data_IF_667315667100
#
_entry.id   IF_667315667100
#
_cell.length_a   1.000
_cell.length_b   1.000
_cell.length_c   1.000
_cell.angle_alpha   90.00
_cell.angle_beta   90.00
_cell.angle_gamma   90.00
#
_symmetry.space_group_name_H-M   'P 1'
#
loop_
_entity.id
_entity.type
_entity.pdbx_description
1 polymer ?
#
# COMPACT_ATOMS: atom_id res chain seq x y z
N UNK A 1 -3.38 6.81 44.20
CA UNK A 1 -2.57 7.55 42.90
C UNK A 1 -3.31 6.77 41.37
N UNK A 2 -4.77 6.58 41.88
CA UNK A 2 -5.47 6.09 40.87
C UNK A 2 -6.47 7.41 40.08
N UNK A 3 -6.81 8.36 40.14
CA UNK A 3 -7.48 8.73 39.84
C UNK A 3 -6.85 9.75 38.40
N UNK A 4 -5.88 9.36 37.87
CA UNK A 4 -5.27 9.78 36.47
C UNK A 4 -5.39 9.02 35.34
N UNK A 5 -5.67 7.74 35.66
CA UNK A 5 -5.67 6.63 34.53
C UNK A 5 -7.87 6.75 34.08
N UNK A 6 -8.63 7.16 34.89
CA UNK A 6 -9.83 7.85 34.69
C UNK A 6 -9.84 9.19 33.64
N UNK A 7 -8.99 9.93 34.12
CA UNK A 7 -8.96 11.04 33.35
C UNK A 7 -8.46 11.05 32.06
N UNK A 8 -7.43 10.02 31.56
CA UNK A 8 -6.52 9.40 30.24
C UNK A 8 -8.06 8.70 29.17
N UNK A 9 -8.37 7.90 30.28
CA UNK A 9 -9.58 7.28 29.14
C UNK A 9 -10.33 7.66 29.23
N UNK A 10 -11.22 8.88 29.69
CA UNK A 10 -12.15 9.61 29.58
C UNK A 10 -11.70 11.17 28.71
N UNK A 11 -10.40 11.01 28.45
CA UNK A 11 -10.02 11.86 27.46
C UNK A 11 -10.21 11.05 25.90
N UNK A 12 -9.62 9.97 26.19
CA UNK A 12 -9.44 9.12 25.05
C UNK A 12 -11.27 8.89 24.29
N UNK A 13 -11.96 8.71 25.19
CA UNK A 13 -13.41 8.67 24.74
C UNK A 13 -14.33 9.88 24.10
N UNK A 14 -13.68 10.89 24.77
CA UNK A 14 -14.59 12.24 24.70
C UNK A 14 -13.74 12.85 23.04
N UNK A 15 -12.31 12.59 22.86
CA UNK A 15 -11.88 12.94 21.20
C UNK A 15 -12.32 12.17 20.68
N UNK A 16 -13.12 11.37 19.94
CA UNK A 16 -13.98 10.04 19.39
C UNK A 16 -15.47 10.66 19.28
N UNK A 17 -15.58 12.09 19.09
CA UNK A 17 -16.91 12.39 19.15
C UNK A 17 -16.70 14.16 18.62
N UNK A 18 -15.78 14.84 17.77
CA UNK A 18 -16.20 15.34 17.08
C UNK A 18 -16.47 15.35 15.33
N UNK A 19 -17.81 15.51 15.40
CA UNK A 19 -18.21 15.44 13.83
C UNK A 19 -16.86 15.52 12.75
N UNK A 20 -16.72 14.22 11.90
CA UNK A 20 -15.46 14.64 11.55
C UNK A 20 -15.60 15.42 10.29
N UNK A 21 -14.99 16.94 10.25
CA UNK A 21 -14.24 17.33 8.88
C UNK A 21 -12.91 16.16 8.65
N UNK A 22 -13.88 15.02 7.89
CA UNK A 22 -12.41 14.11 7.68
C UNK A 22 -11.33 15.00 6.92
N UNK A 23 -10.43 14.98 7.48
CA UNK A 23 -9.00 16.02 7.28
C UNK A 23 -7.81 15.05 7.30
N UNK A 24 -6.88 15.43 6.33
CA UNK A 24 -5.59 14.24 6.13
C UNK A 24 -5.05 13.96 7.58
N UNK A 25 -4.43 12.99 8.04
CA UNK A 25 -4.29 12.78 9.35
C UNK A 25 -2.13 13.61 9.00
N UNK A 26 -2.06 14.36 9.91
CA UNK A 26 -0.73 15.09 9.85
C UNK A 26 0.32 14.45 9.44
N UNK A 27 0.44 13.08 9.68
CA UNK A 27 1.59 12.40 9.58
C UNK A 27 1.90 11.63 7.75
N UNK A 28 0.41 11.63 7.49
CA UNK A 28 0.44 10.96 5.91
C UNK A 28 0.90 10.70 5.11
N UNK A 29 1.50 11.70 4.61
CA UNK A 29 2.25 12.05 3.80
C UNK A 29 4.11 11.71 4.20
N UNK A 30 4.53 11.97 5.58
CA UNK A 30 5.77 11.16 5.73
C UNK A 30 5.76 10.33 5.92
N UNK A 31 4.35 9.54 6.62
CA UNK A 31 4.55 8.24 6.55
C UNK A 31 4.31 7.39 5.29
N UNK A 32 3.61 7.83 4.37
CA UNK A 32 4.13 7.17 2.77
C UNK A 32 5.05 6.89 2.29
N UNK A 33 6.07 7.93 2.66
CA UNK A 33 7.83 7.91 2.09
C UNK A 33 8.14 7.22 2.84
N UNK A 34 8.22 6.77 4.27
CA UNK A 34 8.54 5.63 4.65
C UNK A 34 7.99 4.32 4.76
N UNK A 35 6.73 4.05 4.51
CA UNK A 35 6.19 2.90 4.44
C UNK A 35 6.93 2.35 2.93
N UNK A 36 6.88 3.23 1.40
CA UNK A 36 7.61 2.86 0.37
C UNK A 36 9.08 2.80 0.17
N UNK A 37 10.05 3.60 1.38
CA UNK A 37 11.60 2.90 1.79
C UNK A 37 11.55 1.67 2.50
N UNK A 38 10.38 1.36 3.32
CA UNK A 38 10.61 0.06 4.12
C UNK A 38 10.18 -1.16 3.55
N UNK A 39 9.06 -0.42 2.34
CA UNK A 39 8.61 -1.68 1.54
C UNK A 39 9.44 -2.15 0.40
N UNK A 40 9.88 -1.19 0.00
CA UNK A 40 11.22 -1.33 -1.21
C UNK A 40 12.52 -1.89 -0.66
N UNK A 41 12.93 -1.79 0.53
CA UNK A 41 13.86 -2.03 1.69
C UNK A 41 13.85 -3.96 1.64
N UNK A 42 12.28 -3.70 2.06
CA UNK A 42 12.22 -5.62 2.31
C UNK A 42 11.85 -6.50 1.13
N UNK A 43 11.41 -5.94 -0.04
CA UNK A 43 11.03 -6.25 -1.45
C UNK A 43 12.03 -6.65 -2.05
N UNK A 44 13.41 -6.03 -1.85
CA UNK A 44 14.64 -6.15 -2.64
C UNK A 44 15.78 -6.96 -2.03
N UNK A 45 14.89 -7.33 -0.20
CA UNK A 45 16.04 -8.34 0.47
C UNK A 45 17.30 -7.62 0.84
N UNK A 46 16.76 -6.12 1.78
CA UNK A 46 18.24 -5.25 1.84
C UNK A 46 19.20 -5.92 3.14
N UNK A 47 20.14 -5.41 3.28
CA UNK A 47 20.61 -5.40 4.33
C UNK A 47 20.64 -5.54 5.93
N UNK A 48 20.41 -7.56 5.85
CA UNK A 48 19.78 -8.12 6.88
C UNK A 48 19.44 -9.65 6.19
N UNK A 49 19.30 -9.63 5.19
CA UNK A 49 18.30 -11.08 4.73
C UNK A 49 16.95 -11.27 5.38
N UNK A 50 16.28 -9.84 5.57
CA UNK A 50 14.92 -9.85 5.59
C UNK A 50 13.88 -10.13 3.78
N UNK A 51 12.94 -11.01 3.95
CA UNK A 51 13.16 -11.34 2.83
C UNK A 51 11.03 -11.39 2.80
N UNK A 52 10.74 -11.53 1.13
CA UNK A 52 9.08 -11.39 1.86
C UNK A 52 8.86 -12.67 1.72
N UNK A 53 7.95 -13.92 2.68
CA UNK A 53 7.52 -15.11 3.08
C UNK A 53 8.83 -15.22 4.10
N UNK A 54 9.05 -14.41 4.64
CA UNK A 54 9.60 -14.77 6.43
C UNK A 54 8.75 -14.57 7.42
N UNK A 55 7.82 -14.17 7.55
CA UNK A 55 6.33 -14.20 8.42
C UNK A 55 7.13 -13.21 9.39
N UNK A 56 7.77 -12.39 9.19
CA UNK A 56 8.09 -11.36 10.26
C UNK A 56 8.40 -10.02 10.04
N UNK A 57 9.60 -9.67 8.55
CA UNK A 57 10.35 -8.60 8.33
C UNK A 57 8.92 -7.74 7.52
N UNK A 58 8.08 -8.15 7.50
CA UNK A 58 7.07 -7.04 7.18
C UNK A 58 6.69 -5.94 8.04
N UNK A 59 6.80 -6.42 9.21
CA UNK A 59 6.09 -6.23 10.31
C UNK A 59 6.59 -4.50 10.61
N UNK A 60 7.65 -3.83 10.60
CA UNK A 60 7.84 -2.50 10.46
C UNK A 60 7.15 -1.25 9.20
N UNK A 61 6.77 -2.35 7.53
CA UNK A 61 6.06 -1.63 7.03
C UNK A 61 4.44 -1.65 7.87
N UNK A 62 4.08 -3.17 8.01
CA UNK A 62 2.85 -2.80 8.41
C UNK A 62 2.29 -1.93 9.69
N UNK A 63 3.17 -1.50 10.61
CA UNK A 63 3.04 -0.89 11.76
C UNK A 63 2.79 0.81 10.84
N UNK A 64 3.67 0.96 10.12
CA UNK A 64 3.50 2.27 9.51
C UNK A 64 2.01 2.28 9.02
N UNK A 65 1.26 1.10 8.10
CA UNK A 65 0.49 1.21 7.11
C UNK A 65 -0.46 1.19 8.56
N UNK A 66 -0.73 0.39 9.57
CA UNK A 66 -1.81 0.31 10.67
C UNK A 66 -2.09 1.25 11.31
N UNK A 67 -1.28 2.57 11.45
CA UNK A 67 -1.54 4.15 11.78
C UNK A 67 -2.30 4.58 11.92
N UNK A 68 -2.55 4.42 9.97
CA UNK A 68 -3.63 5.26 9.11
C UNK A 68 -4.65 4.20 8.31
N UNK A 69 -4.65 2.59 8.40
CA UNK A 69 -5.54 1.87 8.56
C UNK A 69 -5.65 0.47 9.31
N UNK A 70 -6.01 0.68 10.56
CA UNK A 70 -5.69 0.13 11.81
C UNK A 70 -6.53 -1.65 11.06
N UNK A 71 -7.50 -1.74 10.31
CA UNK A 71 -7.76 -3.16 9.67
C UNK A 71 -6.91 -3.83 8.99
N UNK A 72 -5.67 -3.31 8.30
CA UNK A 72 -5.23 -3.83 7.59
C UNK A 72 -4.15 -4.56 8.84
N UNK A 73 -4.46 -6.00 8.24
CA UNK A 73 -4.01 -7.15 8.80
C UNK A 73 -3.84 -8.49 8.27
N UNK A 74 -1.84 -8.78 8.87
CA UNK A 74 -2.16 -9.99 7.87
C UNK A 74 -2.28 -11.39 8.37
N UNK A 75 -3.28 -12.14 7.80
CA UNK A 75 -4.41 -13.43 8.72
C UNK A 75 -3.10 -14.44 8.94
N UNK A 76 -3.47 -15.65 9.64
CA UNK A 76 -2.68 -16.55 10.13
C UNK A 76 -2.26 -17.12 8.73
N UNK A 77 -3.29 -17.54 7.93
CA UNK A 77 -3.04 -18.04 6.40
C UNK A 77 -2.04 -17.25 5.68
N UNK A 78 -1.70 -16.06 5.78
CA UNK A 78 -0.96 -15.51 5.33
C UNK A 78 0.67 -15.32 5.76
N UNK A 79 0.58 -15.80 6.72
CA UNK A 79 2.13 -15.96 7.17
C UNK A 79 3.22 -16.49 6.55
N UNK A 80 4.07 -16.49 6.48
CA UNK A 80 5.51 -17.16 5.48
C UNK A 80 4.90 -17.52 4.43
N UNK A 81 3.71 -16.85 3.48
CA UNK A 81 3.17 -16.65 2.59
C UNK A 81 3.62 -15.65 1.72
N UNK A 82 4.77 -15.64 0.55
CA UNK A 82 5.28 -14.37 0.08
C UNK A 82 4.60 -13.94 -0.79
N UNK A 83 3.51 -14.38 -1.40
CA UNK A 83 2.47 -13.79 -2.46
C UNK A 83 1.48 -12.80 -1.53
N UNK A 84 0.87 -13.43 -0.34
CA UNK A 84 -0.11 -12.57 0.63
C UNK A 84 0.58 -11.96 1.19
N UNK A 85 1.63 -12.43 1.62
CA UNK A 85 2.48 -10.28 2.56
C UNK A 85 2.50 -9.60 1.60
N UNK A 86 3.08 -9.88 0.42
CA UNK A 86 3.41 -8.88 -0.72
C UNK A 86 1.91 -8.11 -0.87
N UNK A 87 1.03 -9.05 -0.77
CA UNK A 87 -0.32 -8.48 -1.76
C UNK A 87 -0.76 -7.69 -0.77
N UNK A 88 -0.98 -7.85 0.88
CA UNK A 88 -1.13 -6.87 1.85
C UNK A 88 -0.48 -5.63 1.97
N UNK A 89 0.74 -5.71 2.12
CA UNK A 89 1.36 -4.56 1.76
C UNK A 89 1.14 -3.41 1.30
N UNK A 90 1.33 -4.03 -0.47
CA UNK A 90 1.38 -3.57 -1.41
C UNK A 90 0.01 -2.85 -1.65
N UNK A 91 -1.23 -3.36 -1.24
CA UNK A 91 -2.45 -2.95 -1.41
C UNK A 91 -2.14 -1.34 0.19
N UNK A 92 -1.99 -1.90 1.19
CA UNK A 92 -1.81 -0.90 2.24
C UNK A 92 -0.71 0.39 2.16
N UNK A 93 -0.09 0.14 1.57
CA UNK A 93 0.80 1.40 0.95
C UNK A 93 -0.04 2.36 -0.61
N UNK A 94 -0.57 1.52 -0.88
CA UNK A 94 -1.44 2.13 -1.84
C UNK A 94 -2.78 2.59 -1.60
N UNK A 95 -3.45 2.05 -0.55
CA UNK A 95 -4.55 2.74 0.29
C UNK A 95 -3.97 4.13 0.90
N UNK A 96 -3.41 4.06 1.49
CA UNK A 96 -2.55 5.46 2.23
C UNK A 96 -2.40 6.89 1.02
N UNK A 97 -1.81 5.90 -0.26
CA UNK A 97 -1.70 7.20 -1.31
C UNK A 97 -2.89 7.37 -1.69
N UNK A 98 -3.83 6.58 -1.59
CA UNK A 98 -5.16 7.32 -2.69
C UNK A 98 -5.97 8.08 -1.46
N UNK A 99 -5.64 7.43 0.25
CA UNK A 99 -6.49 8.62 0.75
C UNK A 99 -5.77 9.80 1.31
N UNK A 100 -4.63 9.83 0.83
CA UNK A 100 -3.85 11.67 0.85
C UNK A 100 -4.49 11.82 -0.69
N UNK A 101 -4.48 11.15 -2.16
CA UNK A 101 -5.06 11.80 -2.88
C UNK A 101 -6.41 12.53 -2.75
N UNK A 102 -6.83 12.68 -1.84
CA UNK A 102 -8.38 13.16 -1.92
C UNK A 102 -8.22 14.19 -1.31
N UNK A 103 -7.23 14.44 -0.53
CA UNK A 103 -6.77 15.80 0.01
C UNK A 103 -6.03 16.62 -0.93
N UNK A 104 -4.92 15.73 -1.67
CA UNK A 104 -4.03 16.37 -2.30
C UNK A 104 -3.75 15.50 -3.73
N UNK A 105 -4.20 15.76 -4.79
CA UNK A 105 -4.65 15.41 -5.72
C UNK A 105 -3.12 15.00 -6.60
N UNK A 106 -2.37 16.55 -7.07
CA UNK A 106 -0.98 16.28 -7.35
C UNK A 106 -0.02 15.32 -6.91
N UNK A 107 -0.28 15.59 -5.49
CA UNK A 107 1.17 14.98 -4.13
C UNK A 107 0.43 13.33 -4.48
N UNK A 108 -0.85 13.48 -4.66
CA UNK A 108 -1.44 11.72 -4.93
C UNK A 108 -0.25 10.61 -6.08
N UNK A 109 -0.82 11.72 -6.53
CA UNK A 109 -0.09 11.10 -8.51
C UNK A 109 1.37 10.84 -8.39
N UNK A 110 2.23 12.15 -7.77
CA UNK A 110 3.54 12.01 -7.53
C UNK A 110 4.00 10.57 -6.69
N UNK A 111 3.26 10.84 -5.62
CA UNK A 111 3.67 9.75 -4.80
C UNK A 111 3.39 8.03 -5.10
N UNK A 112 2.38 8.33 -6.07
CA UNK A 112 1.80 6.92 -6.43
C UNK A 112 3.16 6.51 -8.01
N UNK A 113 3.33 7.51 -8.45
CA UNK A 113 4.49 7.06 -9.61
C UNK A 113 5.38 6.74 -8.72
N UNK A 114 6.13 7.37 -7.33
CA UNK A 114 7.26 7.09 -7.00
C UNK A 114 7.13 5.63 -6.38
N UNK A 115 5.93 5.62 -5.72
CA UNK A 115 5.83 4.15 -5.19
C UNK A 115 5.56 2.83 -6.59
N UNK A 116 4.74 3.27 -7.55
CA UNK A 116 5.14 1.62 -8.76
C UNK A 116 6.66 1.92 -9.02
N UNK A 117 7.47 3.08 -9.28
CA UNK A 117 8.41 2.83 -9.30
C UNK A 117 9.67 2.17 -8.38
N UNK A 118 9.15 2.39 -7.36
CA UNK A 118 9.97 1.70 -5.93
C UNK A 118 9.29 -0.35 -6.74
N UNK A 119 8.50 -0.15 -6.64
CA UNK A 119 7.40 -1.42 -7.07
C UNK A 119 8.76 -2.21 -8.05
N UNK A 120 8.82 -1.20 -9.19
CA UNK A 120 9.42 -2.00 -10.31
C UNK A 120 10.90 -2.15 -9.87
N UNK A 121 11.58 -0.92 -9.56
CA UNK A 121 12.84 -1.08 -9.03
C UNK A 121 13.43 -2.31 -7.81
N UNK A 122 12.65 -2.74 -6.93
CA UNK A 122 12.42 -4.17 -5.94
C UNK A 122 12.50 -5.56 -6.80
N UNK A 123 11.69 -4.96 -7.67
CA UNK A 123 11.13 -6.96 -8.36
C UNK A 123 11.93 -6.89 -9.22
N UNK A 124 12.89 -5.73 -10.25
CA UNK A 124 13.92 -6.20 -10.85
C UNK A 124 15.26 -6.95 -10.20
N UNK A 125 15.44 -6.12 -9.04
CA UNK A 125 16.25 -6.98 -8.41
C UNK A 125 16.61 -8.27 -7.37
N UNK A 126 14.93 -9.08 -7.69
CA UNK A 126 14.30 -10.40 -7.62
C UNK A 126 15.03 -11.10 -8.28
N UNK A 127 15.70 -11.97 -8.08
CA UNK A 127 16.32 -13.54 -8.94
C UNK A 127 15.83 -14.54 -8.32
N UNK A 128 15.18 -15.59 -9.18
CA UNK A 128 15.23 -17.02 -8.57
C UNK A 128 13.49 -16.95 -8.37
N UNK A 129 13.06 -18.46 -7.61
CA UNK A 129 11.34 -18.56 -7.67
C UNK A 129 10.61 -18.26 -6.99
N UNK A 130 11.24 -17.19 -5.80
CA UNK A 130 10.25 -15.76 -5.04
C UNK A 130 9.85 -15.04 -6.38
N UNK A 131 10.99 -14.51 -7.39
CA UNK A 131 10.20 -13.59 -7.90
C UNK A 131 8.98 -13.42 -8.75
N UNK A 132 8.73 -14.59 -9.53
CA UNK A 132 6.94 -14.96 -9.77
C UNK A 132 5.74 -14.40 -8.44
N UNK A 133 6.00 -15.15 -7.37
CA UNK A 133 5.54 -14.89 -5.86
C UNK A 133 5.09 -13.46 -5.68
N UNK A 134 6.19 -12.23 -5.59
CA UNK A 134 6.56 -11.05 -5.57
C UNK A 134 5.13 -10.92 -7.18
N UNK A 135 5.46 -10.91 -8.11
CA UNK A 135 4.63 -10.49 -9.02
C UNK A 135 3.31 -10.78 -9.03
N UNK A 136 3.13 -12.33 -8.23
CA UNK A 136 1.47 -12.17 -7.92
C UNK A 136 1.16 -11.63 -6.88
N UNK A 137 1.94 -11.11 -6.04
CA UNK A 137 1.41 -10.12 -4.66
C UNK A 137 1.57 -9.02 -5.16
N UNK A 138 2.73 -8.41 -5.67
CA UNK A 138 2.42 -6.79 -6.34
C UNK A 138 0.92 -6.81 -6.96
N UNK A 139 0.62 -8.07 -8.37
CA UNK A 139 -0.67 -7.66 -8.97
C UNK A 139 -2.37 -8.06 -7.89
N UNK A 140 -1.99 -8.69 -7.11
CA UNK A 140 -3.26 -9.31 -6.26
C UNK A 140 -3.61 -8.09 -5.37
N UNK A 141 -2.11 -7.21 -4.71
CA UNK A 141 -2.47 -6.48 -3.46
C UNK A 141 -2.84 -5.10 -4.43
N UNK A 142 -2.44 -4.75 -5.84
CA UNK A 142 -3.14 -3.43 -6.47
C UNK A 142 -4.83 -3.42 -6.68
N UNK A 143 -5.22 -5.02 -7.35
CA UNK A 143 -6.43 -5.73 -7.90
C UNK A 143 -7.12 -5.22 -6.40
N UNK A 144 -6.88 -6.37 -5.95
CA UNK A 144 -7.77 -7.20 -4.64
C UNK A 144 -7.60 -5.85 -3.60
N UNK A 145 -6.69 -5.65 -2.96
CA UNK A 145 -6.56 -5.04 -1.23
C UNK A 145 -6.32 -3.51 -1.73
N UNK A 146 -6.14 -2.74 -3.02
CA UNK A 146 -6.92 -1.29 -2.89
C UNK A 146 -8.31 -1.10 -2.84
N UNK A 147 -8.36 -0.09 -2.09
CA UNK A 147 -9.81 0.58 -1.80
C UNK A 147 -9.84 1.39 -2.78
N UNK A 148 -10.83 1.44 -4.19
CA UNK A 148 -11.07 2.15 -4.85
C UNK A 148 -11.99 3.89 -4.59
N UNK A 149 -12.22 3.19 -3.09
CA UNK A 149 -13.24 4.17 -2.83
C UNK A 149 -12.50 5.50 -2.04
N UNK A 150 -11.46 5.42 -2.19
CA UNK A 150 -9.81 6.25 -1.43
C UNK A 150 -9.57 6.69 -2.64
N UNK A 151 -9.91 7.08 -3.92
CA UNK A 151 -9.35 7.60 -4.98
C UNK A 151 -9.91 9.17 -4.79
N UNK A 152 -8.68 10.09 -5.44
CA UNK A 152 -9.16 11.49 -5.76
C UNK A 152 -10.53 11.29 -6.14
N UNK A 153 -10.95 12.56 -6.39
CA UNK A 153 -12.45 13.02 -7.13
C UNK A 153 -11.81 14.03 -8.36
N UNK A 154 -10.86 14.72 -8.41
CA UNK A 154 -9.93 15.38 -9.23
C UNK A 154 -9.42 14.72 -10.37
N UNK A 155 -10.14 14.77 -11.17
CA UNK A 155 -10.09 14.26 -12.96
C UNK A 155 -8.34 14.25 -13.26
N UNK A 156 -7.52 15.08 -13.32
CA UNK A 156 -6.70 14.73 -13.75
C UNK A 156 -5.80 13.64 -12.86
N UNK A 157 -5.99 13.88 -11.80
CA UNK A 157 -4.70 13.02 -10.90
C UNK A 157 -5.68 11.69 -10.51
N UNK A 158 -6.95 11.75 -10.74
CA UNK A 158 -7.31 10.00 -10.75
C UNK A 158 -6.52 9.43 -12.36
N UNK A 159 -6.88 10.22 -13.24
CA UNK A 159 -6.18 9.89 -14.31
C UNK A 159 -4.96 9.65 -14.43
N UNK A 160 -4.07 10.21 -13.53
CA UNK A 160 -2.55 10.05 -13.63
C UNK A 160 -2.40 8.40 -12.73
N UNK A 161 -3.02 8.26 -11.71
CA UNK A 161 -2.59 7.49 -10.64
C UNK A 161 -3.20 5.81 -11.12
N UNK A 162 -4.70 5.84 -12.32
CA UNK A 162 -4.86 4.67 -12.86
C UNK A 162 -3.78 4.83 -13.84
N UNK A 163 -3.50 5.33 -14.24
CA UNK A 163 -2.20 5.29 -15.81
C UNK A 163 -1.13 4.60 -14.85
N UNK A 164 -0.27 4.79 -13.86
CA UNK A 164 1.06 4.57 -13.04
C UNK A 164 0.35 3.08 -12.48
N UNK A 165 -0.54 3.14 -12.10
CA UNK A 165 -0.87 1.22 -11.62
C UNK A 165 -1.18 0.31 -12.85
N UNK A 166 -2.04 1.23 -14.05
CA UNK A 166 -1.85 0.01 -14.92
C UNK A 166 -0.25 0.16 -15.86
N UNK A 167 0.34 0.71 -15.41
CA UNK A 167 1.72 0.81 -15.97
C UNK A 167 2.62 -0.53 -15.65
N UNK A 168 2.81 -0.30 -14.05
CA UNK A 168 3.14 -1.41 -13.22
C UNK A 168 2.99 -2.60 -13.57
N UNK A 169 1.89 -3.12 -13.90
CA UNK A 169 1.55 -4.90 -14.38
C UNK A 169 2.47 -4.77 -15.50
N UNK A 170 2.14 -3.67 -16.49
CA UNK A 170 3.08 -4.12 -18.18
C UNK A 170 4.41 -4.30 -17.60
N UNK A 171 4.77 -3.53 -16.22
CA UNK A 171 6.18 -3.63 -16.24
C UNK A 171 6.77 -4.78 -15.62
N UNK A 172 5.77 -5.45 -14.98
CA UNK A 172 6.19 -6.31 -13.93
C UNK A 172 5.87 -7.76 -14.83
N UNK A 173 5.31 -7.88 -15.98
CA UNK A 173 4.63 -8.94 -16.77
C UNK A 173 5.44 -9.07 -18.44
N UNK A 174 5.81 -7.79 -18.48
CA UNK A 174 6.10 -7.20 -19.81
C UNK A 174 4.69 -6.96 -20.97
N UNK A 175 4.63 -6.17 -21.95
CA UNK A 175 3.61 -5.66 -22.44
C UNK A 175 2.87 -6.83 -23.09
N UNK A 176 1.75 -7.33 -23.27
CA UNK A 176 0.98 -8.13 -24.18
C UNK A 176 0.86 -9.21 -23.47
N UNK A 177 1.25 -9.41 -22.19
CA UNK A 177 1.17 -10.88 -20.92
C UNK A 177 -0.30 -10.99 -20.66
N UNK A 178 -0.53 -12.14 -20.77
CA UNK A 178 -1.97 -12.54 -20.63
C UNK A 178 -2.31 -12.07 -19.02
N UNK A 179 -1.37 -12.20 -18.21
CA UNK A 179 -1.38 -11.39 -16.67
C UNK A 179 -1.79 -9.98 -16.98
N UNK A 180 -0.91 -9.16 -17.51
CA UNK A 180 -1.12 -7.75 -17.60
C UNK A 180 -2.72 -7.35 -18.48
N UNK A 181 -3.07 -7.68 -19.32
CA UNK A 181 -4.47 -7.87 -19.89
C UNK A 181 -5.77 -8.57 -19.03
N UNK A 182 -5.14 -9.44 -18.09
CA UNK A 182 -6.13 -9.52 -16.93
C UNK A 182 -6.47 -9.01 -16.24
N UNK A 183 -5.30 -8.21 -15.53
CA UNK A 183 -5.34 -7.49 -14.51
C UNK A 183 -5.64 -5.60 -15.24
N UNK A 184 -5.17 -5.09 -16.22
CA UNK A 184 -5.86 -4.29 -17.33
C UNK A 184 -7.49 -3.89 -17.45
N UNK A 185 -7.85 -5.26 -17.47
CA UNK A 185 -9.22 -5.65 -17.27
C UNK A 185 -9.65 -4.89 -16.32
N UNK A 186 -9.35 -5.96 -14.90
CA UNK A 186 -9.64 -5.52 -14.06
C UNK A 186 -9.45 -4.17 -13.05
N UNK A 187 -8.74 -3.19 -13.56
CA UNK A 187 -8.25 -2.11 -13.20
C UNK A 187 -9.46 -1.21 -13.60
N UNK A 188 -9.26 -1.07 -15.17
CA UNK A 188 -10.25 -0.60 -15.79
C UNK A 188 -11.88 -1.05 -15.41
N UNK A 189 -12.45 -2.14 -14.72
CA UNK A 189 -13.62 -2.00 -14.56
C UNK A 189 -13.98 -1.16 -13.35
N UNK A 190 -12.88 -0.87 -12.09
CA UNK A 190 -12.93 -1.04 -11.04
C UNK A 190 -12.94 0.80 -11.29
N UNK A 191 -12.53 1.37 -11.99
CA UNK A 191 -12.21 2.67 -11.93
C UNK A 191 -12.84 3.94 -12.82
N UNK A 192 -13.74 2.86 -13.90
CA UNK A 192 -14.63 3.57 -14.73
C UNK A 192 -16.48 2.83 -14.14
#
# INVERSE_FOLDING_TARGET
MFRNFSSQLAAAAVGNNSGDKKTMSPTLRSDIYTAVDQANSWLSGGKGGSLPGDGVSYGAVLATIQKHFPDTKIGIDSLGNTESEVAIIVGGVTNMILEMSKWEGMAGGMAMKTWVDALVGAYTRVDGSKKTMIAKGITRGINQNTDVSLITKEFTAKIQIITCLKSLITRVYGPGSEEARRAEASLSSKFI
#
